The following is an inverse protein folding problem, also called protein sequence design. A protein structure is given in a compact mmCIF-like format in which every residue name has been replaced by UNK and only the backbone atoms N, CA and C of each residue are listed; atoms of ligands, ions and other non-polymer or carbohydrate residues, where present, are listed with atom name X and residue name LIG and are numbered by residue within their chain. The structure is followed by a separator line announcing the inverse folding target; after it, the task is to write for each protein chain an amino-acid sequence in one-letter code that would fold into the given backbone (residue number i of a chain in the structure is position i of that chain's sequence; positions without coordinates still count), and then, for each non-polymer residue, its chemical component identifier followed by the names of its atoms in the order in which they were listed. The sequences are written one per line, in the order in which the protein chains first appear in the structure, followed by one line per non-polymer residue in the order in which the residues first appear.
data_IF_762005152879
#
_entry.id   IF_762005152879
#
_cell.length_a   1.000
_cell.length_b   1.000
_cell.length_c   1.000
_cell.angle_alpha   90.00
_cell.angle_beta   90.00
_cell.angle_gamma   90.00
#
_symmetry.space_group_name_H-M   'P 1'
#
loop_
_entity.id
_entity.type
_entity.pdbx_description
1 polymer ?
#
# COMPACT_ATOMS: atom_id res chain seq x y z
N UNK A 1 -23.59 -17.89 39.23
CA UNK A 1 -24.03 -18.12 37.69
C UNK A 1 -23.50 -16.93 36.92
N UNK A 2 -23.55 -15.74 37.76
CA UNK A 2 -22.50 -14.45 36.45
C UNK A 2 -21.44 -14.45 35.99
N UNK A 3 -20.27 -15.09 36.74
CA UNK A 3 -19.06 -15.29 36.36
C UNK A 3 -18.93 -16.77 35.31
N UNK A 4 -20.17 -17.68 35.58
CA UNK A 4 -19.80 -18.92 33.79
C UNK A 4 -20.40 -18.00 32.92
N UNK A 5 -21.50 -17.03 32.78
CA UNK A 5 -21.61 -16.53 31.95
C UNK A 5 -20.69 -15.52 31.14
N UNK A 6 -19.84 -14.63 32.03
CA UNK A 6 -18.67 -14.09 31.21
C UNK A 6 -17.68 -15.00 30.77
N UNK A 7 -17.65 -16.65 31.33
CA UNK A 7 -16.78 -17.24 31.05
C UNK A 7 -17.02 -17.93 29.57
N UNK A 8 -18.39 -18.14 29.62
CA UNK A 8 -18.97 -18.74 28.54
C UNK A 8 -18.77 -17.50 27.19
N UNK A 9 -19.20 -16.50 27.25
CA UNK A 9 -19.46 -15.47 26.45
C UNK A 9 -17.92 -15.06 25.94
N UNK A 10 -16.90 -15.22 27.08
CA UNK A 10 -15.07 -14.84 26.31
C UNK A 10 -14.84 -16.02 25.46
N UNK A 11 -15.39 -16.90 26.28
CA UNK A 11 -15.00 -18.52 25.34
C UNK A 11 -15.76 -18.49 23.91
N UNK A 12 -16.92 -17.79 23.56
CA UNK A 12 -17.62 -17.71 22.37
C UNK A 12 -16.86 -16.61 21.73
N UNK A 13 -16.49 -15.49 22.05
CA UNK A 13 -15.75 -14.13 21.53
C UNK A 13 -14.55 -14.73 21.04
N UNK A 14 -13.78 -15.23 21.57
CA UNK A 14 -12.77 -15.90 21.27
C UNK A 14 -12.68 -17.22 20.12
N UNK A 15 -13.24 -18.28 20.73
CA UNK A 15 -13.72 -18.62 19.34
C UNK A 15 -14.30 -17.79 18.25
N UNK A 16 -14.95 -17.02 18.37
CA UNK A 16 -15.06 -16.26 17.08
C UNK A 16 -14.59 -15.46 16.78
N UNK A 17 -13.07 -14.83 17.31
CA UNK A 17 -12.02 -14.43 16.76
C UNK A 17 -11.51 -15.16 15.55
N UNK A 18 -10.88 -16.32 16.33
CA UNK A 18 -10.21 -17.10 15.90
C UNK A 18 -10.77 -18.41 14.46
N UNK A 19 -12.06 -17.77 14.13
CA UNK A 19 -12.75 -18.55 12.95
C UNK A 19 -12.96 -17.23 12.04
N UNK A 20 -12.14 -16.03 11.86
CA UNK A 20 -11.76 -14.74 11.28
C UNK A 20 -11.11 -15.15 9.96
N UNK A 21 -11.23 -15.26 8.76
CA UNK A 21 -10.40 -15.29 7.82
C UNK A 21 -9.42 -13.83 8.40
N UNK A 22 -7.70 -14.36 7.74
CA UNK A 22 -6.85 -13.47 8.67
C UNK A 22 -6.61 -11.78 7.85
N UNK A 23 -7.78 -12.05 6.58
CA UNK A 23 -7.33 -10.88 5.72
C UNK A 23 -8.35 -9.65 6.68
N UNK A 24 -9.02 -10.35 7.77
CA UNK A 24 -10.54 -9.31 8.47
C UNK A 24 -9.32 -8.97 9.81
N UNK A 25 -8.73 -9.59 10.12
CA UNK A 25 -7.67 -9.62 11.15
C UNK A 25 -6.65 -8.39 11.21
N UNK A 26 -6.86 -7.79 11.77
CA UNK A 26 -5.99 -6.32 11.82
C UNK A 26 -3.98 -6.38 12.56
N UNK A 27 -3.69 -7.70 13.49
CA UNK A 27 -2.61 -7.72 13.76
C UNK A 27 -1.85 -8.82 12.95
N UNK A 28 -2.75 -9.09 11.96
CA UNK A 28 -1.98 -10.66 11.23
C UNK A 28 -1.25 -10.07 10.18
N UNK A 29 -0.07 -10.54 9.43
CA UNK A 29 1.28 -10.19 8.64
C UNK A 29 0.39 -9.76 7.40
N UNK A 30 0.60 -9.05 6.89
CA UNK A 30 0.24 -8.89 5.51
C UNK A 30 1.00 -9.90 4.37
N UNK A 31 0.94 -10.54 3.69
CA UNK A 31 1.17 -11.46 2.28
C UNK A 31 0.80 -10.78 1.27
N UNK A 32 1.38 -11.15 -0.12
CA UNK A 32 1.05 -10.66 -1.54
C UNK A 32 -0.13 -11.63 -1.29
N UNK A 33 -0.72 -12.74 -1.32
CA UNK A 33 -1.62 -13.16 -1.75
C UNK A 33 -2.81 -13.29 -1.11
N UNK A 34 -2.81 -12.32 0.04
CA UNK A 34 -3.86 -12.06 1.10
C UNK A 34 -5.14 -11.46 0.00
N UNK A 35 -6.30 -11.78 -0.44
CA UNK A 35 -7.45 -10.94 -0.69
C UNK A 35 -7.37 -9.78 0.23
N UNK A 36 -8.03 -8.28 -0.51
CA UNK A 36 -8.14 -7.14 -0.28
C UNK A 36 -9.43 -7.64 1.52
N UNK A 37 -9.13 -7.04 2.47
CA UNK A 37 -9.93 -7.20 3.35
C UNK A 37 -10.39 -5.92 3.98
N UNK A 38 -11.42 -5.65 5.21
CA UNK A 38 -11.51 -4.25 6.42
C UNK A 38 -10.27 -3.27 6.44
N UNK A 39 -9.07 -4.12 6.43
CA UNK A 39 -8.03 -3.50 7.51
C UNK A 39 -6.70 -3.38 6.46
N UNK A 40 -7.11 -3.48 4.92
CA UNK A 40 -5.82 -3.52 4.25
C UNK A 40 -5.30 -2.40 4.35
N UNK A 41 -6.03 -1.15 4.31
CA UNK A 41 -5.47 -0.23 4.41
C UNK A 41 -4.72 0.38 5.69
N UNK A 42 -4.57 -0.44 6.66
CA UNK A 42 -4.44 -0.32 8.39
C UNK A 42 -2.85 -1.02 7.93
N UNK A 43 -3.01 -2.33 7.37
CA UNK A 43 -1.64 -3.17 6.95
C UNK A 43 -0.98 -2.55 6.11
N UNK A 44 -1.38 -1.96 5.19
CA UNK A 44 -0.49 -1.01 4.19
C UNK A 44 0.24 0.44 4.84
N UNK A 45 -0.54 0.66 5.64
CA UNK A 45 0.10 2.12 6.39
C UNK A 45 1.24 1.42 7.47
N UNK A 46 0.99 0.21 8.07
CA UNK A 46 2.44 -0.02 8.53
C UNK A 46 3.77 -0.53 7.99
N UNK A 47 3.54 -0.35 6.52
CA UNK A 47 4.49 -0.63 5.70
C UNK A 47 5.31 0.68 5.82
N UNK A 48 4.42 1.59 5.90
CA UNK A 48 4.95 2.93 5.47
C UNK A 48 6.11 3.01 6.72
N UNK A 49 5.82 2.43 7.80
CA UNK A 49 6.99 2.59 8.98
C UNK A 49 8.08 1.89 8.85
N UNK A 50 7.93 0.68 8.13
CA UNK A 50 8.91 -0.44 7.98
C UNK A 50 9.29 -0.55 6.58
N UNK A 51 10.24 0.69 5.72
CA UNK A 51 10.77 0.11 4.63
C UNK A 51 11.48 -1.16 4.37
N UNK A 52 11.95 -1.67 5.19
CA UNK A 52 13.02 -3.01 5.48
C UNK A 52 11.72 -4.35 5.15
N UNK A 53 11.35 -4.18 5.71
CA UNK A 53 10.40 -5.09 5.56
C UNK A 53 8.90 -4.97 4.44
N UNK A 54 8.60 -3.85 4.16
CA UNK A 54 7.86 -3.93 2.34
C UNK A 54 8.54 -4.37 1.25
N UNK A 55 10.42 -4.11 1.30
CA UNK A 55 11.27 -4.40 0.30
C UNK A 55 11.09 -5.79 0.14
N UNK A 56 11.28 -5.94 1.49
CA UNK A 56 11.10 -7.94 1.85
C UNK A 56 10.27 -8.40 1.85
N UNK A 57 8.70 -8.15 1.90
CA UNK A 57 7.46 -8.76 1.14
C UNK A 57 7.25 -8.72 -0.45
N UNK A 58 7.60 -7.39 -1.01
CA UNK A 58 8.02 -7.12 -2.50
C UNK A 58 9.00 -8.88 -2.83
N UNK A 59 10.05 -8.84 -2.09
CA UNK A 59 11.02 -9.59 -3.07
C UNK A 59 10.60 -11.16 -2.72
N UNK A 60 9.68 -11.17 -1.89
CA UNK A 60 8.81 -13.02 -1.87
C UNK A 60 8.35 -13.26 -3.25
N UNK A 61 8.22 -12.48 -3.87
CA UNK A 61 7.82 -13.11 -5.32
C UNK A 61 8.69 -12.94 -6.25
N UNK A 62 9.01 -13.70 -7.25
CA UNK A 62 10.24 -13.68 -8.24
C UNK A 62 9.84 -12.95 -9.49
N UNK A 63 8.23 -12.96 -9.19
CA UNK A 63 8.10 -12.07 -11.01
C UNK A 63 8.13 -10.83 -10.91
N UNK A 64 8.30 -10.22 -9.59
CA UNK A 64 8.60 -8.26 -9.20
C UNK A 64 9.62 -8.44 -9.22
N UNK A 65 9.93 -6.98 -10.03
CA UNK A 65 11.41 -6.45 -9.85
C UNK A 65 11.42 -5.34 -9.65
N UNK A 66 11.99 -4.74 -8.18
CA UNK A 66 11.97 -3.65 -7.59
C UNK A 66 13.61 -3.24 -7.35
N UNK A 67 13.25 -2.42 -7.43
CA UNK A 67 15.34 -1.55 -6.38
C UNK A 67 14.64 -0.40 -5.35
N UNK A 68 15.45 -0.14 -4.68
CA UNK A 68 15.38 0.63 -3.85
C UNK A 68 16.11 1.95 -4.29
N UNK A 69 15.36 3.08 -3.71
CA UNK A 69 16.19 4.40 -4.19
C UNK A 69 15.60 5.71 -3.05
N UNK A 70 16.73 5.35 -3.02
CA UNK A 70 17.26 6.87 -1.82
C UNK A 70 16.12 7.75 -1.96
N UNK A 71 15.75 8.35 -0.33
CA UNK A 71 15.14 9.75 -0.10
C UNK A 71 15.13 10.46 -0.54
N UNK A 72 14.07 11.43 -1.52
CA UNK A 72 14.18 12.93 -2.09
C UNK A 72 13.51 13.75 -1.35
N UNK A 73 14.16 14.90 -1.31
CA UNK A 73 13.63 16.39 -0.71
C UNK A 73 14.09 17.24 -1.34
N UNK A 74 12.85 18.25 -1.82
CA UNK A 74 12.58 19.47 -2.85
C UNK A 74 11.83 20.33 -1.92
N UNK A 75 12.36 21.27 -1.37
CA UNK A 75 11.56 22.37 -0.36
C UNK A 75 10.38 21.55 0.63
N UNK A 76 9.02 21.61 0.11
CA UNK A 76 8.05 20.72 1.39
C UNK A 76 7.97 19.37 0.30
N UNK A 77 8.56 19.10 -0.41
CA UNK A 77 8.20 17.95 -1.42
C UNK A 77 9.08 16.80 -0.62
N UNK A 78 8.97 16.01 0.48
CA UNK A 78 9.38 14.98 0.73
C UNK A 78 9.11 13.75 0.64
N UNK A 79 9.72 12.85 -0.72
CA UNK A 79 9.74 11.93 -1.08
C UNK A 79 10.57 10.52 -0.22
N UNK A 80 9.58 9.50 0.63
CA UNK A 80 10.72 8.49 1.35
C UNK A 80 9.73 6.85 0.87
N UNK A 81 10.88 6.12 1.67
CA UNK A 81 10.08 4.77 1.30
C UNK A 81 10.18 4.54 -0.07
N UNK A 82 11.15 5.23 -1.46
CA UNK A 82 10.91 4.91 -2.90
C UNK A 82 11.10 3.79 -3.20
N UNK A 83 10.81 2.76 -4.31
CA UNK A 83 10.92 1.97 -4.80
C UNK A 83 10.38 2.14 -6.45
N UNK A 84 11.52 1.88 -7.06
CA UNK A 84 11.88 1.76 -8.90
C UNK A 84 10.63 0.51 -8.95
N UNK A 85 9.77 0.49 -9.56
CA UNK A 85 9.44 -0.51 -9.70
C UNK A 85 9.30 -1.25 -11.89
N UNK A 86 10.11 -2.18 -11.89
CA UNK A 86 10.24 -2.65 -13.12
C UNK A 86 9.89 -3.46 -13.73
N UNK A 87 9.34 -4.39 -13.07
CA UNK A 87 8.42 -5.01 -13.63
C UNK A 87 7.95 -6.27 -12.26
N UNK A 88 6.39 -6.51 -12.94
CA UNK A 88 5.36 -6.83 -11.64
C UNK A 88 5.00 -8.48 -12.39
N UNK A 89 3.32 -8.97 -12.09
CA UNK A 89 3.10 -9.89 -13.25
C UNK A 89 2.61 -9.43 -14.69
N UNK A 90 2.48 -8.11 -14.64
CA UNK A 90 2.26 -7.78 -16.19
C UNK A 90 3.80 -6.87 -16.51
N UNK A 91 3.60 -6.21 -18.02
CA UNK A 91 4.84 -5.50 -18.33
C UNK A 91 4.37 -4.42 -18.28
N UNK A 92 5.18 -3.72 -17.78
CA UNK A 92 5.65 -2.28 -17.77
C UNK A 92 6.04 -1.93 -18.71
N UNK A 93 5.77 -0.25 -19.31
CA UNK A 93 6.16 0.48 -20.53
C UNK A 93 7.82 1.27 -19.98
N UNK A 94 7.52 1.64 -18.74
CA UNK A 94 8.65 1.77 -18.42
C UNK A 94 9.02 1.95 -16.89
N UNK A 95 10.08 1.95 -16.65
CA UNK A 95 10.25 1.67 -14.93
C UNK A 95 9.63 3.03 -14.46
N UNK A 96 9.01 3.15 -12.76
CA UNK A 96 8.65 4.08 -12.47
C UNK A 96 8.82 4.12 -11.09
N UNK A 97 8.98 5.26 -10.27
CA UNK A 97 9.14 5.56 -9.28
C UNK A 97 7.97 5.72 -8.42
N UNK A 98 7.84 4.58 -6.92
CA UNK A 98 6.46 4.38 -6.33
C UNK A 98 6.75 4.45 -4.60
N UNK A 99 6.02 5.15 -3.90
CA UNK A 99 6.18 4.59 -2.38
C UNK A 99 6.08 3.01 -2.41
N UNK A 100 6.73 2.25 -1.74
CA UNK A 100 6.60 0.99 -1.37
C UNK A 100 5.53 0.70 -0.85
N UNK A 101 4.68 1.15 -0.26
CA UNK A 101 3.29 0.26 0.05
C UNK A 101 2.71 0.95 -0.74
N UNK A 102 2.50 1.48 -1.76
CA UNK A 102 2.08 1.49 -3.04
C UNK A 102 1.72 0.79 -3.92
N UNK A 103 3.59 -0.03 -4.18
CA UNK A 103 3.88 -0.73 -5.22
C UNK A 103 3.17 -2.16 -4.87
N UNK A 104 3.24 -2.33 -3.20
CA UNK A 104 2.78 -3.84 -2.73
C UNK A 104 0.96 -3.79 -2.98
N UNK A 105 0.23 -2.58 -2.45
CA UNK A 105 -1.04 -2.83 -2.70
C UNK A 105 -1.23 -2.19 -4.11
N UNK A 106 -0.65 -2.33 -5.35
CA UNK A 106 -0.54 -2.39 -6.23
C UNK A 106 -0.52 -4.30 -7.06
N UNK A 107 0.48 -4.89 -6.86
CA UNK A 107 0.58 -6.74 -6.59
C UNK A 107 -0.54 -6.99 -6.44
N UNK A 108 -0.97 -6.57 -5.34
CA UNK A 108 -2.83 -7.10 -4.77
C UNK A 108 -3.54 -6.92 -5.67
N UNK A 109 -3.46 -5.72 -6.05
CA UNK A 109 -5.04 -5.62 -6.69
C UNK A 109 -4.35 -6.26 -8.13
N UNK A 110 -3.58 -6.52 -9.19
CA UNK A 110 -3.23 -7.47 -9.74
C UNK A 110 -3.90 -8.62 -9.94
N UNK A 111 -3.51 -9.04 -8.66
CA UNK A 111 -3.83 -10.62 -8.22
C UNK A 111 -4.72 -10.77 -8.14
N UNK A 112 -5.48 -9.85 -7.35
CA UNK A 112 -6.98 -10.21 -6.94
C UNK A 112 -8.38 -9.71 -7.91
N UNK A 113 -8.08 -8.73 -8.28
CA UNK A 113 -8.92 -7.73 -9.03
C UNK A 113 -8.76 -7.40 -10.48
N UNK A 114 -7.23 -7.23 -11.27
CA UNK A 114 -7.04 -6.71 -12.89
C UNK A 114 -7.48 -7.53 -13.30
N UNK A 115 -7.16 -8.80 -13.36
CA UNK A 115 -7.25 -10.24 -14.13
C UNK A 115 -8.74 -10.64 -14.06
N UNK A 116 -9.57 -10.51 -13.42
CA UNK A 116 -10.88 -11.13 -13.54
C UNK A 116 -11.67 -10.12 -13.47
N UNK A 117 -11.65 -8.42 -13.76
CA UNK A 117 -11.93 -7.27 -14.21
C UNK A 117 -12.09 -6.93 -15.22
N UNK A 118 -10.45 -7.75 -16.04
CA UNK A 118 -9.97 -7.26 -17.24
C UNK A 118 -10.62 -8.59 -18.28
N UNK A 119 -10.40 -10.18 -17.67
CA UNK A 119 -11.64 -11.01 -18.64
C UNK A 119 -12.87 -11.08 -18.11
N UNK A 120 -13.38 -9.98 -17.65
CA UNK A 120 -14.92 -10.02 -17.55
C UNK A 120 -15.65 -8.74 -18.44
N UNK A 121 -14.98 -8.19 -18.69
CA UNK A 121 -14.83 -7.02 -19.26
C UNK A 121 -14.18 -6.42 -20.75
N UNK A 122 -13.10 -7.32 -20.59
CA UNK A 122 -12.71 -7.00 -22.02
C UNK A 122 -12.34 -8.43 -22.72
N UNK A 123 -12.85 -9.24 -22.04
CA UNK A 123 -12.12 -10.87 -22.45
C UNK A 123 -11.48 -11.71 -22.61
N UNK A 124 -10.07 -10.64 -22.26
CA UNK A 124 -8.41 -10.88 -22.16
C UNK A 124 -8.23 -10.44 -21.26
N UNK A 125 -7.09 -11.23 -20.88
CA UNK A 125 -5.68 -11.14 -19.94
C UNK A 125 -4.78 -9.69 -19.95
N UNK A 126 -4.32 -8.88 -19.23
CA UNK A 126 -3.88 -7.68 -19.16
C UNK A 126 -2.55 -8.50 -19.27
N UNK A 127 -1.65 -7.62 -20.61
CA UNK A 127 -0.24 -8.54 -20.35
C UNK A 127 0.60 -7.30 -20.31
N UNK A 128 0.26 -6.35 -20.36
CA UNK A 128 1.06 -4.67 -20.49
C UNK A 128 0.20 -3.33 -20.14
N UNK A 129 0.49 -2.81 -19.04
CA UNK A 129 0.53 -1.59 -18.54
C UNK A 129 0.93 -0.34 -18.74
N UNK A 130 0.66 0.45 -19.39
CA UNK A 130 1.13 1.78 -19.83
C UNK A 130 1.57 2.92 -18.44
N UNK A 131 2.39 3.10 -18.36
CA UNK A 131 2.61 3.83 -17.13
C UNK A 131 3.22 5.30 -17.58
N UNK A 132 1.95 6.25 -16.96
CA UNK A 132 2.06 7.76 -17.40
C UNK A 132 2.74 9.03 -16.50
N UNK A 133 3.49 8.62 -15.43
CA UNK A 133 4.00 9.37 -13.98
C UNK A 133 3.49 8.83 -13.12
N UNK A 134 4.01 8.59 -12.04
CA UNK A 134 3.64 8.16 -9.96
C UNK A 134 3.96 9.02 -9.66
N UNK A 135 5.00 10.13 -9.45
CA UNK A 135 5.51 10.82 -8.45
C UNK A 135 6.06 12.38 -9.29
N UNK A 136 5.29 13.40 -8.59
CA UNK A 136 5.86 14.74 -9.32
C UNK A 136 5.63 15.44 -8.58
N UNK A 137 6.84 16.03 -8.19
CA UNK A 137 7.23 17.55 -7.01
C UNK A 137 7.05 18.91 -7.76
N UNK A 138 5.55 19.24 -8.58
CA UNK A 138 6.33 20.26 -9.30
C UNK A 138 5.04 21.50 -8.55
N UNK A 139 4.83 22.47 -9.31
CA UNK A 139 3.88 23.49 -8.32
C UNK A 139 2.59 23.49 -9.58
N UNK A 140 1.58 23.11 -8.42
CA UNK A 140 0.21 23.15 -8.60
C UNK A 140 0.06 24.36 -9.68
N UNK A 141 -0.81 24.30 -11.09
CA UNK A 141 -0.89 24.85 -12.10
C UNK A 141 0.34 26.11 -12.95
N UNK A 142 1.65 25.40 -12.48
CA UNK A 142 2.91 25.85 -12.77
C UNK A 142 2.83 27.22 -12.58
N UNK A 143 2.66 27.66 -11.29
CA UNK A 143 2.88 29.05 -10.50
C UNK A 143 3.71 29.23 -9.76
N UNK A 144 4.35 30.04 -9.44
CA UNK A 144 6.31 30.12 -8.41
C UNK A 144 5.73 29.83 -7.16
N UNK A 145 4.52 30.82 -6.84
CA UNK A 145 4.20 30.36 -5.21
C UNK A 145 3.21 29.23 -5.03
N UNK A 146 2.55 28.70 -6.10
CA UNK A 146 1.95 27.65 -5.45
C UNK A 146 1.90 26.59 -5.21
N UNK A 147 0.94 25.95 -4.04
CA UNK A 147 1.37 24.81 -3.17
C UNK A 147 1.83 23.74 -4.05
N UNK A 148 2.96 22.92 -3.87
CA UNK A 148 3.73 21.84 -4.46
C UNK A 148 2.25 20.57 -4.45
N UNK A 149 2.36 20.12 -5.72
CA UNK A 149 2.32 18.33 -5.92
C UNK A 149 2.32 17.41 -4.89
N UNK A 150 1.72 17.25 -3.94
CA UNK A 150 2.23 16.41 -3.26
C UNK A 150 1.82 14.86 -3.61
N UNK A 151 2.90 13.94 -3.35
CA UNK A 151 2.20 13.01 -3.94
C UNK A 151 1.49 11.82 -2.42
N UNK A 152 0.43 11.78 -2.45
CA UNK A 152 -0.12 10.74 -1.70
C UNK A 152 0.37 9.70 -1.19
N UNK A 153 1.38 10.26 0.14
CA UNK A 153 1.88 8.94 0.77
C UNK A 153 0.42 8.09 1.53
N UNK A 154 0.92 7.18 1.92
CA UNK A 154 -0.12 6.34 2.95
C UNK A 154 0.20 6.91 4.36
N UNK A 155 -0.20 8.12 4.44
CA UNK A 155 0.41 8.61 6.15
C UNK A 155 0.01 8.07 7.29
N UNK A 156 1.00 7.61 8.05
CA UNK A 156 0.89 7.35 9.21
C UNK A 156 0.42 7.83 9.96
N UNK A 157 -0.41 7.36 10.97
CA UNK A 157 -1.71 8.38 10.99
C UNK A 157 -1.26 9.34 12.55
N UNK A 158 0.20 8.89 13.06
CA UNK A 158 1.09 9.97 14.12
C UNK A 158 1.50 10.92 13.26
N UNK A 159 1.71 11.02 11.90
CA UNK A 159 2.47 12.05 11.56
C UNK A 159 1.95 13.17 10.97
N UNK A 160 0.58 13.18 10.85
CA UNK A 160 -0.68 14.63 10.64
C UNK A 160 -0.80 15.20 11.54
N UNK A 161 -0.25 15.39 11.96
CA UNK A 161 -0.65 15.50 13.79
C UNK A 161 0.77 16.98 13.75
N UNK A 162 1.86 16.62 13.69
CA UNK A 162 2.91 17.24 13.10
C UNK A 162 2.93 18.48 12.41
N UNK A 163 2.80 18.25 11.12
CA UNK A 163 2.63 19.34 9.80
C UNK A 163 1.51 20.06 9.70
N UNK A 164 0.36 20.11 10.35
CA UNK A 164 -0.82 20.62 10.85
C UNK A 164 -0.92 22.27 11.86
N UNK A 165 0.50 22.10 12.40
CA UNK A 165 0.30 23.16 13.58
C UNK A 165 1.51 24.59 13.27
N UNK A 166 2.60 24.21 12.20
CA UNK A 166 3.14 25.11 11.69
C UNK A 166 2.95 25.88 10.36
N UNK A 167 1.79 26.19 10.54
CA UNK A 167 1.56 26.90 9.19
C UNK A 167 0.49 27.65 9.41
N UNK A 168 1.11 29.18 10.43
CA UNK A 168 0.22 29.58 11.01
C UNK A 168 1.05 31.38 9.74
#
# INVERSE_FOLDING_TARGET
MRRITWWLAVACLVVGVWALPLQWLPWTPLTLDMPPGLFMTLKLTRLSDDPAACRALLAEDPAIRVEAVDDFTSGDCRLTNLVRVQRTAVEWSSSYLAHCPLAVAWVIYERHRLMDVAQTTLGSSVVRVEHLGSLACRNIYGRQQARRSQPRQLISPLSSWRTVSESA
#
